data_IF_486218784494
#
_entry.id   IF_486218784494
#
_cell.length_a   1.000
_cell.length_b   1.000
_cell.length_c   1.000
_cell.angle_alpha   90.00
_cell.angle_beta   90.00
_cell.angle_gamma   90.00
#
_symmetry.space_group_name_H-M   'P 1'
#
loop_
_entity.id
_entity.type
_entity.pdbx_description
1 polymer ?
#
# COMPACT_ATOMS: atom_id res chain seq x y z
N UNK A 1 3.01 7.74 13.12
CA UNK A 1 2.04 8.44 14.93
C UNK A 1 3.45 8.90 15.74
N UNK A 2 2.32 9.39 16.66
CA UNK A 2 3.06 10.13 17.69
C UNK A 2 2.60 9.90 19.22
N UNK A 3 3.68 9.10 20.05
CA UNK A 3 2.73 9.02 21.29
C UNK A 3 4.11 9.21 22.22
N UNK A 4 3.99 10.12 23.55
CA UNK A 4 5.10 10.35 24.15
C UNK A 4 6.11 11.83 23.86
N UNK A 5 6.17 11.58 22.63
CA UNK A 5 7.25 12.04 22.23
C UNK A 5 8.10 11.18 21.23
N UNK A 6 7.62 10.30 21.36
CA UNK A 6 8.48 9.01 20.67
C UNK A 6 7.61 9.31 18.74
N UNK A 7 8.54 9.20 18.15
CA UNK A 7 7.77 9.63 16.30
C UNK A 7 7.61 8.31 15.64
N UNK A 8 6.81 7.39 15.37
CA UNK A 8 6.86 6.22 14.64
C UNK A 8 6.65 6.29 13.15
N UNK A 9 7.80 6.54 11.87
CA UNK A 9 6.99 6.62 10.69
C UNK A 9 8.07 5.41 10.14
N UNK A 10 6.54 4.72 9.87
CA UNK A 10 7.18 2.96 9.34
C UNK A 10 5.99 3.32 7.97
N UNK A 11 6.93 2.29 7.00
CA UNK A 11 5.41 1.82 5.66
C UNK A 11 6.16 0.19 5.31
N UNK A 12 5.02 -0.40 5.36
CA UNK A 12 4.96 -1.90 5.28
C UNK A 12 3.87 -2.32 4.36
N UNK A 13 4.01 -3.45 3.78
CA UNK A 13 2.63 -4.33 3.00
C UNK A 13 1.95 -5.69 4.40
N UNK A 14 1.01 -5.60 3.97
CA UNK A 14 0.63 -6.83 4.93
C UNK A 14 -0.28 -7.30 3.96
N UNK A 15 -0.90 -8.92 4.35
CA UNK A 15 -1.16 -10.26 3.89
C UNK A 15 -2.32 -10.44 4.41
N UNK A 16 -3.44 -9.75 3.98
CA UNK A 16 -5.15 -9.57 4.58
C UNK A 16 -5.56 -11.38 5.02
N UNK A 17 -4.55 -12.60 4.19
CA UNK A 17 -4.98 -13.66 4.57
C UNK A 17 -4.44 -14.20 5.48
N UNK A 18 -3.55 -13.25 5.85
CA UNK A 18 -2.51 -13.92 7.29
C UNK A 18 -2.71 -14.78 8.52
N UNK A 19 -2.44 -15.60 8.90
CA UNK A 19 -3.11 -16.25 10.09
C UNK A 19 -2.05 -16.57 11.24
N UNK A 20 -1.04 -16.67 10.79
CA UNK A 20 0.02 -17.29 11.69
C UNK A 20 0.45 -15.80 12.34
N UNK A 21 0.50 -14.67 11.99
CA UNK A 21 1.14 -13.78 12.84
C UNK A 21 0.34 -12.70 13.23
N UNK A 22 -0.07 -12.26 14.72
CA UNK A 22 -1.35 -11.21 14.71
C UNK A 22 -0.36 -10.11 14.15
N UNK A 23 -1.13 -8.76 14.18
CA UNK A 23 -0.55 -7.47 14.53
C UNK A 23 -0.31 -7.16 15.31
N UNK A 24 -0.62 -7.68 16.94
CA UNK A 24 -0.36 -7.36 17.97
C UNK A 24 1.28 -8.19 17.93
N UNK A 25 1.37 -9.41 17.71
CA UNK A 25 2.83 -9.95 17.91
C UNK A 25 3.98 -9.48 16.85
N UNK A 26 2.88 -8.37 15.60
CA UNK A 26 3.83 -8.03 14.71
C UNK A 26 4.80 -6.69 15.39
N UNK A 27 3.59 -5.96 16.25
CA UNK A 27 3.75 -4.80 16.83
C UNK A 27 4.51 -4.91 17.96
N UNK A 28 4.62 -5.70 19.27
CA UNK A 28 5.66 -6.09 19.89
C UNK A 28 7.27 -6.43 19.31
N UNK A 29 7.13 -7.03 17.85
CA UNK A 29 8.51 -7.32 17.60
C UNK A 29 9.23 -5.53 17.33
N UNK A 30 7.73 -5.41 16.61
CA UNK A 30 8.54 -3.55 16.15
C UNK A 30 8.68 -3.17 16.70
N UNK A 31 8.23 -2.73 18.22
CA UNK A 31 8.50 -2.28 19.50
C UNK A 31 9.97 -2.22 19.66
N UNK A 32 10.06 -3.83 19.86
CA UNK A 32 11.59 -4.36 20.46
C UNK A 32 12.51 -3.42 19.88
N UNK A 33 12.49 -4.02 18.00
CA UNK A 33 13.69 -3.70 17.52
C UNK A 33 13.68 -2.00 17.11
N UNK A 34 13.02 -1.55 17.68
CA UNK A 34 12.84 -0.06 17.44
C UNK A 34 12.90 0.56 18.93
N UNK A 35 13.53 0.11 20.12
CA UNK A 35 13.28 0.50 21.38
C UNK A 35 12.02 1.42 21.95
N UNK A 36 10.72 1.06 21.26
CA UNK A 36 9.69 1.68 21.16
C UNK A 36 8.88 1.25 22.88
N UNK A 37 7.90 2.45 23.44
CA UNK A 37 7.24 1.98 24.66
C UNK A 37 6.54 0.98 24.17
N UNK A 38 6.43 -0.42 24.50
CA UNK A 38 5.59 -1.24 23.90
C UNK A 38 3.88 -1.14 24.49
N UNK A 39 3.49 -0.68 25.70
CA UNK A 39 2.55 -0.45 26.50
C UNK A 39 1.50 0.44 25.92
N UNK A 40 2.56 1.85 25.26
CA UNK A 40 1.21 2.22 24.61
C UNK A 40 1.40 2.61 22.75
N UNK A 41 2.51 1.58 22.27
CA UNK A 41 2.66 1.83 21.08
C UNK A 41 1.96 0.59 20.97
N UNK A 42 1.95 -0.75 20.94
CA UNK A 42 1.45 -2.43 20.86
C UNK A 42 0.11 -2.09 19.82
N UNK A 43 -0.76 -1.55 21.24
CA UNK A 43 -2.14 -1.26 20.75
C UNK A 43 -2.83 -0.38 19.86
N UNK A 44 -1.75 0.65 19.34
CA UNK A 44 -2.21 1.63 19.05
C UNK A 44 -1.73 1.47 17.37
N UNK A 45 -0.42 0.41 17.17
CA UNK A 45 0.10 -0.29 15.76
C UNK A 45 -0.91 -1.02 15.29
N UNK A 46 -1.38 -2.03 16.23
CA UNK A 46 -2.41 -3.19 15.84
C UNK A 46 -3.42 -2.87 15.66
N UNK A 47 -3.86 -1.94 16.47
CA UNK A 47 -5.11 -0.82 15.58
C UNK A 47 -4.93 -0.49 14.45
N UNK A 48 -4.12 0.55 14.11
CA UNK A 48 -3.90 0.82 12.89
C UNK A 48 -3.79 -0.20 11.99
N UNK A 49 -3.60 -1.14 12.29
CA UNK A 49 -2.92 -2.58 10.91
C UNK A 49 -4.93 -2.92 10.86
N UNK A 50 -5.27 -3.32 11.28
CA UNK A 50 -6.31 -4.00 11.66
C UNK A 50 -7.57 -3.29 10.94
N UNK A 51 -7.70 -1.34 11.27
CA UNK A 51 -8.19 -0.49 10.40
C UNK A 51 -7.87 -0.20 9.27
N UNK A 52 -6.99 -0.20 8.89
CA UNK A 52 -6.66 -0.05 7.18
C UNK A 52 -6.85 -1.61 6.71
N UNK A 53 -6.93 -2.70 6.56
CA UNK A 53 -6.97 -3.99 6.61
C UNK A 53 -8.77 -4.08 6.25
N UNK A 54 -9.53 -3.73 7.30
CA UNK A 54 -11.13 -3.49 7.12
C UNK A 54 -11.29 -2.41 6.24
N UNK A 55 -10.76 -1.12 5.68
CA UNK A 55 -10.95 -0.22 4.70
C UNK A 55 -10.35 -1.02 3.62
N UNK A 56 -9.55 -1.67 3.35
CA UNK A 56 -9.28 -2.23 2.37
C UNK A 56 -10.47 -3.12 1.26
N UNK A 57 -10.64 -2.59 0.29
CA UNK A 57 -11.74 -2.97 -0.39
C UNK A 57 -11.50 -4.54 -0.61
N UNK A 58 -12.48 -5.61 -0.47
CA UNK A 58 -12.29 -6.99 -1.06
C UNK A 58 -13.08 -7.39 -2.24
N UNK A 59 -13.72 -6.57 -2.68
CA UNK A 59 -14.40 -6.92 -4.37
C UNK A 59 -13.95 -5.96 -4.83
N UNK A 60 -12.79 -7.03 -6.05
CA UNK A 60 -12.36 -6.89 -7.31
C UNK A 60 -13.39 -6.17 -8.82
N UNK A 61 -14.09 -5.31 -8.79
CA UNK A 61 -15.22 -5.00 -9.20
C UNK A 61 -14.79 -4.48 -10.83
N UNK A 62 -13.88 -5.17 -11.03
CA UNK A 62 -12.86 -4.84 -12.50
C UNK A 62 -12.44 -6.21 -12.68
N UNK A 63 -12.61 -7.14 -12.16
CA UNK A 63 -11.54 -8.50 -12.42
C UNK A 63 -11.62 -8.89 -14.00
N UNK A 64 -12.95 -8.63 -14.54
CA UNK A 64 -12.87 -9.27 -16.25
C UNK A 64 -12.84 -7.86 -17.18
N UNK A 65 -12.55 -7.04 -16.15
CA UNK A 65 -11.94 -5.63 -17.42
C UNK A 65 -10.24 -5.92 -17.84
N UNK A 66 -10.53 -5.74 -19.61
CA UNK A 66 -9.14 -6.06 -20.17
C UNK A 66 -8.96 -4.26 -20.33
N UNK A 67 -7.56 -4.01 -20.32
CA UNK A 67 -6.42 -2.89 -20.74
C UNK A 67 -7.20 -1.43 -19.92
N UNK A 68 -6.66 -1.85 -18.43
CA UNK A 68 -6.68 -1.17 -17.17
C UNK A 68 -5.47 -0.27 -17.08
N UNK A 69 -4.58 0.33 -18.30
CA UNK A 69 -4.04 1.19 -17.66
C UNK A 69 -4.20 2.24 -17.22
N UNK A 70 -3.48 3.19 -15.94
CA UNK A 70 -3.35 4.34 -15.06
C UNK A 70 -1.94 4.45 -14.87
N UNK A 71 -1.60 6.01 -14.89
CA UNK A 71 -0.63 6.71 -14.78
C UNK A 71 -0.04 6.55 -13.41
N UNK A 72 0.88 6.07 -12.53
CA UNK A 72 1.74 6.15 -11.42
C UNK A 72 2.69 7.21 -11.40
N UNK A 73 2.69 8.31 -10.12
CA UNK A 73 3.79 8.85 -9.72
C UNK A 73 3.86 8.51 -8.62
N UNK A 74 5.63 8.78 -8.48
CA UNK A 74 6.41 8.41 -7.85
C UNK A 74 6.79 9.82 -6.79
N UNK A 75 6.53 9.83 -5.58
CA UNK A 75 7.65 11.24 -5.22
C UNK A 75 7.96 10.92 -3.93
N UNK A 76 9.04 9.66 -3.88
CA UNK A 76 9.55 9.42 -2.12
C UNK A 76 10.87 9.90 -1.94
N UNK A 77 10.85 10.16 -0.16
CA UNK A 77 12.31 10.57 0.04
C UNK A 77 12.41 10.22 1.63
N UNK A 78 13.25 9.47 0.95
CA UNK A 78 14.29 8.45 2.21
C UNK A 78 15.49 9.12 2.43
N UNK A 79 16.27 9.35 3.54
CA UNK A 79 17.15 10.48 3.92
C UNK A 79 17.71 11.37 3.25
N UNK A 80 18.47 11.87 2.21
CA UNK A 80 18.75 12.82 1.85
C UNK A 80 18.49 12.41 0.34
N UNK A 81 17.85 11.37 0.41
CA UNK A 81 17.50 11.22 -1.23
C UNK A 81 16.28 11.24 -1.88
N UNK A 82 15.94 11.89 -2.92
CA UNK A 82 14.72 11.84 -3.21
C UNK A 82 14.25 11.31 -4.62
N UNK A 83 13.32 10.21 -4.81
CA UNK A 83 13.01 9.60 -6.29
C UNK A 83 11.90 10.09 -6.44
N UNK A 84 11.55 11.02 -7.91
CA UNK A 84 10.63 11.42 -8.48
C UNK A 84 10.54 10.14 -10.12
N UNK A 85 9.52 9.61 -10.67
CA UNK A 85 9.22 9.08 -11.62
C UNK A 85 8.01 8.86 -11.74
N UNK A 86 7.80 8.97 -13.45
CA UNK A 86 5.61 8.54 -13.53
C UNK A 86 6.30 7.21 -14.52
N UNK A 87 5.07 6.76 -14.52
CA UNK A 87 4.57 5.10 -15.13
C UNK A 87 3.86 4.92 -15.66
N UNK A 88 3.36 4.32 -16.85
CA UNK A 88 1.86 3.42 -17.10
C UNK A 88 1.97 1.99 -16.28
N UNK A 89 1.04 1.80 -15.20
CA UNK A 89 0.51 0.57 -15.09
C UNK A 89 -0.49 0.19 -15.31
N UNK A 90 -0.45 -1.17 -16.26
CA UNK A 90 -1.95 -1.70 -16.42
C UNK A 90 -2.23 -2.88 -14.78
N UNK A 91 -3.43 -2.27 -14.58
CA UNK A 91 -4.28 -3.07 -13.37
C UNK A 91 -5.04 -4.43 -13.20
N UNK A 92 -5.31 -4.80 -15.07
CA UNK A 92 -5.90 -6.24 -15.29
C UNK A 92 -4.52 -7.22 -15.31
N UNK A 93 -3.37 -6.98 -15.37
CA UNK A 93 -2.52 -7.81 -15.72
C UNK A 93 -2.08 -8.37 -14.38
N UNK A 94 -2.01 -9.26 -14.45
CA UNK A 94 -2.32 -10.59 -12.89
C UNK A 94 -0.95 -10.89 -12.37
N UNK A 95 0.37 -11.07 -13.11
CA UNK A 95 1.68 -11.02 -13.40
C UNK A 95 2.16 -9.89 -12.38
N UNK A 96 1.48 -8.30 -12.68
CA UNK A 96 2.28 -7.46 -12.02
C UNK A 96 2.32 -6.97 -11.44
N UNK A 97 3.27 -7.34 -10.45
CA UNK A 97 3.07 -7.15 -8.83
C UNK A 97 4.44 -6.00 -8.55
N UNK A 98 3.78 -4.74 -7.56
CA UNK A 98 4.31 -3.73 -7.33
C UNK A 98 5.63 -4.25 -6.72
N UNK A 99 5.90 -4.89 -5.72
CA UNK A 99 7.23 -5.58 -5.34
C UNK A 99 8.22 -5.86 -6.34
N UNK A 100 7.97 -6.99 -7.18
CA UNK A 100 8.87 -6.96 -7.88
C UNK A 100 9.13 -5.75 -9.15
N UNK A 101 8.67 -4.86 -9.11
CA UNK A 101 8.67 -3.74 -9.89
C UNK A 101 9.62 -2.51 -9.26
N UNK A 102 8.78 -2.78 -7.67
CA UNK A 102 10.28 -2.01 -6.75
C UNK A 102 11.46 -2.44 -6.54
N UNK A 103 11.69 -4.09 -6.67
CA UNK A 103 13.08 -4.61 -6.24
C UNK A 103 13.51 -4.44 -7.39
N UNK A 104 13.41 -4.77 -8.66
CA UNK A 104 13.82 -3.99 -10.04
C UNK A 104 14.36 -2.77 -10.36
N UNK A 105 13.56 -1.44 -10.01
CA UNK A 105 13.79 -0.40 -9.73
C UNK A 105 14.57 0.16 -9.26
N UNK A 106 14.71 -0.49 -8.01
CA UNK A 106 15.79 0.12 -7.23
C UNK A 106 17.46 -0.79 -7.09
N UNK A 107 17.08 -1.99 -7.93
CA UNK A 107 18.39 -2.64 -8.61
C UNK A 107 19.23 -1.83 -9.44
N UNK A 108 18.16 -1.53 -10.49
CA UNK A 108 18.44 -0.33 -11.56
C UNK A 108 19.31 0.84 -11.33
N UNK A 109 18.62 1.32 -10.52
CA UNK A 109 19.02 2.99 -9.59
C UNK A 109 20.29 2.80 -8.61
N UNK A 110 20.68 1.54 -7.94
CA UNK A 110 21.34 1.40 -7.12
C UNK A 110 21.21 2.13 -5.84
N UNK A 111 19.47 1.87 -5.74
CA UNK A 111 18.73 2.13 -4.06
C UNK A 111 18.11 1.29 -3.35
N UNK A 112 19.05 0.83 -1.92
CA UNK A 112 18.71 -0.40 -1.30
C UNK A 112 17.75 0.46 -0.11
N UNK A 113 17.71 -0.72 0.73
CA UNK A 113 16.99 -0.27 1.79
C UNK A 113 15.43 -0.08 1.69
N UNK A 114 14.88 0.97 2.56
CA UNK A 114 13.49 1.89 2.91
C UNK A 114 13.01 1.87 1.59
N UNK A 115 13.41 2.37 0.28
CA UNK A 115 13.08 2.29 -1.23
C UNK A 115 12.40 1.51 -1.66
N UNK A 116 12.90 -0.28 -1.37
CA UNK A 116 11.67 -0.85 -1.87
C UNK A 116 10.64 -0.75 -1.19
N UNK A 117 10.23 -1.09 -0.32
CA UNK A 117 9.24 -0.99 0.69
C UNK A 117 8.21 0.79 0.58
N UNK A 118 9.02 1.24 0.38
CA UNK A 118 8.07 2.49 -0.05
C UNK A 118 7.59 2.94 -1.47
N UNK A 119 8.48 2.21 -2.49
CA UNK A 119 7.98 2.47 -3.91
C UNK A 119 6.64 1.30 -3.83
N UNK A 120 6.99 0.32 -3.37
CA UNK A 120 5.74 -1.28 -3.44
C UNK A 120 4.36 -0.46 -2.35
N UNK A 121 4.60 0.31 -1.49
CA UNK A 121 3.76 1.00 -0.82
C UNK A 121 2.93 2.09 -1.65
N UNK A 122 3.56 3.02 -2.20
CA UNK A 122 3.35 4.05 -2.99
C UNK A 122 2.60 3.49 -4.82
N UNK A 123 2.80 2.70 -4.86
CA UNK A 123 2.27 1.77 -5.96
C UNK A 123 1.10 1.77 -5.48
N UNK A 124 0.83 0.73 -4.67
CA UNK A 124 -0.39 0.03 -3.95
C UNK A 124 -1.31 1.11 -3.29
N UNK A 125 -1.08 2.01 -2.41
CA UNK A 125 -1.99 2.96 -2.46
C UNK A 125 -2.47 3.65 -3.68
N UNK A 126 -1.95 4.22 -4.74
CA UNK A 126 -2.50 4.36 -6.23
C UNK A 126 -3.53 3.46 -6.66
N UNK A 127 -2.69 2.48 -6.73
CA UNK A 127 -3.96 1.16 -7.26
C UNK A 127 -5.44 0.86 -6.83
N UNK A 128 -5.22 1.00 -5.09
CA UNK A 128 -6.30 1.10 -4.34
C UNK A 128 -7.21 2.35 -4.71
N UNK A 129 -6.52 3.50 -4.91
CA UNK A 129 -7.00 4.77 -5.28
C UNK A 129 -8.21 4.73 -6.46
N UNK A 130 -7.21 4.39 -7.52
CA UNK A 130 -7.52 4.13 -9.04
C UNK A 130 -8.63 3.15 -9.08
N UNK A 131 -8.73 2.15 -8.58
CA UNK A 131 -9.82 0.81 -8.71
C UNK A 131 -10.77 1.39 -7.80
N UNK A 132 -10.90 2.36 -6.75
CA UNK A 132 -12.00 2.74 -6.46
C UNK A 132 -13.13 3.64 -7.45
N UNK A 133 -12.05 4.41 -7.66
CA UNK A 133 -12.62 5.78 -8.52
C UNK A 133 -12.89 5.49 -9.99
N UNK A 134 -12.16 4.25 -10.50
CA UNK A 134 -12.97 3.58 -11.97
C UNK A 134 -14.25 2.96 -11.26
N UNK A 135 -14.12 2.23 -10.23
CA UNK A 135 -15.69 1.19 -9.92
C UNK A 135 -16.85 2.58 -9.85
N UNK A 136 -16.38 3.84 -9.35
CA UNK A 136 -17.29 4.74 -8.74
C UNK A 136 -17.92 5.17 -10.48
N UNK A 137 -17.14 5.67 -11.64
CA UNK A 137 -17.66 5.78 -13.11
C UNK A 137 -18.01 4.69 -13.54
N UNK A 138 -18.11 3.74 -13.02
CA UNK A 138 -18.34 2.52 -13.88
C UNK A 138 -20.23 2.02 -13.50
N UNK A 139 -19.86 2.16 -11.68
CA UNK A 139 -21.72 1.85 -11.26
C UNK A 139 -22.45 2.90 -12.14
N UNK A 140 -22.05 4.70 -11.69
CA UNK A 140 -22.54 5.56 -12.37
C UNK A 140 -23.02 5.17 -13.66
N UNK A 141 -22.13 4.79 -14.71
CA UNK A 141 -22.94 4.57 -16.24
C UNK A 141 -23.64 3.53 -16.55
N UNK A 142 -23.62 2.34 -15.34
CA UNK A 142 -24.56 1.44 -15.27
C UNK A 142 -25.79 1.88 -15.13
N UNK A 143 -26.24 2.45 -14.06
CA UNK A 143 -27.23 3.09 -13.04
C UNK A 143 -27.67 3.94 -14.00
N UNK A 144 -26.91 4.41 -15.19
CA UNK A 144 -27.73 5.55 -16.30
C UNK A 144 -28.06 5.14 -17.41
N UNK A 145 -27.86 3.50 -17.69
CA UNK A 145 -28.42 2.77 -18.93
C UNK A 145 -29.78 1.97 -18.60
N UNK A 146 -30.33 1.59 -17.45
CA UNK A 146 -31.20 0.84 -16.80
C UNK A 146 -32.41 1.52 -16.26
N UNK A 147 -32.49 3.21 -16.22
CA UNK A 147 -33.06 4.18 -16.29
C UNK A 147 -34.12 4.67 -17.39
N UNK A 148 -34.00 4.14 -18.11
CA UNK A 148 -34.12 4.30 -19.66
C UNK A 148 -35.28 3.57 -20.14
#
# INVERSE_FOLDING_TARGET
MEIEGHKLRDTFTWNKNEQTITPEQFAEVLCDDLDLPAIAFVPAISQSIRQQIDAFPTDNLLDDQMDQRVVLKLNIHVGNISLVDQFEWDMSEKDNTPEQFALKLCAELGLGGEFVTAIAYSIRGQLSWHQRTYAFRFVSKVRRRYLK
#
